data_IF_511472444532
#
_entry.id   IF_511472444532
#
_cell.length_a   1.000
_cell.length_b   1.000
_cell.length_c   1.000
_cell.angle_alpha   90.00
_cell.angle_beta   90.00
_cell.angle_gamma   90.00
#
_symmetry.space_group_name_H-M   'P 1'
#
loop_
_entity.id
_entity.type
_entity.pdbx_description
1 polymer ?
#
# COMPACT_ATOMS: atom_id res chain seq x y z
N UNK A 1 -17.36 49.30 16.56
CA UNK A 1 -17.61 47.65 15.77
C UNK A 1 -16.53 47.34 14.82
N UNK A 2 -15.50 47.07 14.79
CA UNK A 2 -14.10 46.34 13.67
C UNK A 2 -13.96 45.62 13.89
N UNK A 3 -12.98 45.35 15.18
CA UNK A 3 -12.45 44.41 16.13
C UNK A 3 -12.60 42.89 16.20
N UNK A 4 -13.87 42.95 16.14
CA UNK A 4 -14.78 41.24 16.29
C UNK A 4 -14.61 40.56 14.16
N UNK A 5 -14.22 41.12 14.08
CA UNK A 5 -14.23 40.63 12.36
C UNK A 5 -12.59 40.08 12.06
N UNK A 6 -11.82 40.58 12.24
CA UNK A 6 -10.73 40.13 12.67
C UNK A 6 -10.26 38.71 12.87
N UNK A 7 -10.76 38.30 13.77
CA UNK A 7 -10.49 37.07 14.81
C UNK A 7 -11.36 36.00 14.17
N UNK A 8 -12.51 36.29 13.93
CA UNK A 8 -12.79 34.99 12.88
C UNK A 8 -12.17 34.70 11.42
N UNK A 9 -11.58 35.75 10.73
CA UNK A 9 -11.29 34.95 9.82
C UNK A 9 -9.36 34.54 9.92
N UNK A 10 -9.37 34.82 11.11
CA UNK A 10 -8.07 34.16 11.59
C UNK A 10 -8.18 32.70 12.30
N UNK A 11 -9.14 32.72 12.77
CA UNK A 11 -9.62 30.75 12.91
C UNK A 11 -10.10 30.42 12.05
N UNK A 12 -10.85 30.32 11.02
CA UNK A 12 -10.77 30.09 9.75
C UNK A 12 -9.58 29.67 8.71
N UNK A 13 -8.82 30.50 9.21
CA UNK A 13 -7.09 30.26 8.40
C UNK A 13 -6.17 28.73 8.86
N UNK A 14 -6.58 28.79 10.33
CA UNK A 14 -5.88 27.65 11.82
C UNK A 14 -6.97 26.38 10.97
N UNK A 15 -8.21 26.59 11.05
CA UNK A 15 -9.11 24.84 10.43
C UNK A 15 -8.69 24.70 9.21
N UNK A 16 -8.28 25.42 7.95
CA UNK A 16 -8.16 24.99 6.90
C UNK A 16 -6.73 24.49 6.88
N UNK A 17 -6.08 24.78 8.10
CA UNK A 17 -4.55 24.63 7.55
C UNK A 17 -4.02 22.89 8.44
N UNK A 18 -5.47 22.22 9.03
CA UNK A 18 -5.59 21.51 9.49
C UNK A 18 -5.84 20.02 9.25
N UNK A 19 -5.62 20.08 7.85
CA UNK A 19 -5.70 18.78 6.57
C UNK A 19 -4.45 18.87 5.72
N UNK A 20 -3.16 18.52 6.72
CA UNK A 20 -1.91 18.22 6.79
C UNK A 20 -2.02 16.66 6.77
N UNK A 21 -2.08 16.13 5.78
CA UNK A 21 -1.79 14.61 5.92
C UNK A 21 -0.89 14.13 6.58
N UNK A 22 -0.91 13.74 7.83
CA UNK A 22 0.33 13.39 8.98
C UNK A 22 -0.38 11.33 8.13
N UNK A 23 0.56 11.53 7.26
CA UNK A 23 0.83 9.90 7.06
C UNK A 23 0.93 9.11 7.74
N UNK A 24 -0.03 8.00 8.73
CA UNK A 24 0.07 7.32 9.35
C UNK A 24 1.07 6.76 10.16
N UNK A 25 1.73 6.82 11.24
CA UNK A 25 2.74 5.87 11.96
C UNK A 25 2.90 4.64 11.22
N UNK A 26 1.71 4.28 11.34
CA UNK A 26 1.79 2.15 10.80
C UNK A 26 2.07 2.41 9.51
N UNK A 27 1.85 3.22 8.37
CA UNK A 27 2.04 3.49 7.05
C UNK A 27 3.51 3.20 7.08
N UNK A 28 4.07 4.11 7.76
CA UNK A 28 5.82 4.50 7.56
C UNK A 28 6.33 3.32 8.39
N UNK A 29 5.86 2.65 9.44
CA UNK A 29 6.30 1.18 9.70
C UNK A 29 6.23 -0.09 8.32
N UNK A 30 5.34 -0.04 7.97
CA UNK A 30 4.86 -1.25 6.91
C UNK A 30 5.74 -0.51 5.57
N UNK A 31 6.05 0.51 5.72
CA UNK A 31 6.97 1.01 4.06
C UNK A 31 8.49 0.48 4.87
N UNK A 32 9.03 1.09 6.18
CA UNK A 32 10.21 0.45 6.83
C UNK A 32 10.54 -1.13 6.44
N UNK A 33 9.42 -1.73 6.96
CA UNK A 33 9.79 -3.19 7.01
C UNK A 33 9.96 -4.09 5.50
N UNK A 34 9.11 -3.13 4.76
CA UNK A 34 8.97 -3.94 3.34
C UNK A 34 10.56 -3.00 2.44
N UNK A 35 11.19 -2.28 2.98
CA UNK A 35 12.17 -1.55 2.85
C UNK A 35 13.50 -2.85 3.25
N UNK A 36 12.90 -3.00 4.78
CA UNK A 36 14.32 -4.30 4.96
C UNK A 36 13.98 -5.34 4.89
N UNK A 37 12.70 -5.85 3.94
CA UNK A 37 12.40 -6.95 3.32
C UNK A 37 13.32 -6.94 1.67
N UNK A 38 13.58 -5.94 1.41
CA UNK A 38 14.43 -5.58 0.00
C UNK A 38 13.52 -5.19 -0.87
N UNK A 39 12.81 -4.64 -0.30
CA UNK A 39 11.50 -3.71 -1.62
C UNK A 39 11.50 -2.86 -1.53
N UNK A 40 12.02 -1.92 -2.43
CA UNK A 40 12.73 -0.62 -2.42
C UNK A 40 11.63 0.48 -3.27
N UNK A 41 11.43 1.41 -3.03
CA UNK A 41 10.19 2.57 -3.75
C UNK A 41 8.65 1.89 -3.78
N UNK A 42 8.24 1.54 -2.16
CA UNK A 42 7.09 0.93 -1.96
C UNK A 42 6.36 2.62 -0.98
N UNK A 43 5.36 2.71 -1.76
CA UNK A 43 4.31 3.62 -0.82
C UNK A 43 3.33 3.09 -1.21
N UNK A 44 2.34 2.97 0.64
CA UNK A 44 1.10 3.20 0.94
C UNK A 44 0.41 4.28 0.76
N UNK A 45 -0.43 3.99 0.40
CA UNK A 45 -1.32 4.78 -0.93
C UNK A 45 -2.96 5.32 -0.36
N UNK A 46 -3.56 4.04 0.40
CA UNK A 46 -4.88 3.95 0.89
C UNK A 46 -4.70 3.17 2.02
N UNK A 47 -5.24 3.40 3.56
CA UNK A 47 -5.55 2.21 4.55
C UNK A 47 -7.03 2.16 4.65
N UNK A 48 -7.38 1.13 5.40
CA UNK A 48 -8.60 0.95 6.02
C UNK A 48 -8.71 -0.73 5.36
N UNK A 49 -10.39 -0.69 4.85
CA UNK A 49 -10.89 -2.46 4.62
C UNK A 49 -10.02 -2.70 3.62
N UNK A 50 -9.30 -1.82 3.17
CA UNK A 50 -8.57 -2.45 1.49
C UNK A 50 -7.39 -1.23 1.46
N UNK A 51 -6.14 -2.23 1.69
CA UNK A 51 -4.81 -1.60 1.64
C UNK A 51 -4.45 -1.79 0.37
N UNK A 52 -3.76 -0.35 0.15
CA UNK A 52 -3.17 0.27 -1.25
C UNK A 52 -1.96 0.53 -1.61
N UNK A 53 -0.95 -0.25 -2.34
CA UNK A 53 0.78 0.26 -2.19
C UNK A 53 0.92 0.48 -3.91
N UNK A 54 1.57 1.81 -3.66
CA UNK A 54 2.31 2.25 -4.78
C UNK A 54 3.82 1.46 -5.09
N UNK A 55 3.82 0.69 -6.06
CA UNK A 55 5.46 -0.28 -5.92
C UNK A 55 6.14 0.09 -7.21
N UNK A 56 7.12 0.58 -7.06
CA UNK A 56 8.26 0.64 -8.65
C UNK A 56 9.38 0.12 -8.19
N UNK A 57 9.40 -1.36 -9.39
CA UNK A 57 10.76 -2.24 -9.16
C UNK A 57 11.98 -1.12 -9.34
N UNK A 58 12.66 -1.29 -8.35
CA UNK A 58 14.06 -0.95 -9.12
C UNK A 58 14.55 -2.03 -10.24
N UNK A 59 15.66 -1.82 -11.40
CA UNK A 59 15.50 -2.50 -12.32
C UNK A 59 16.17 -3.44 -12.15
N UNK A 60 15.22 -4.63 -12.60
CA UNK A 60 15.15 -6.49 -11.87
C UNK A 60 15.94 -7.09 -13.46
N UNK A 61 16.50 -7.98 -13.29
CA UNK A 61 17.21 -8.73 -14.32
C UNK A 61 16.18 -9.62 -14.40
N UNK A 62 15.20 -10.00 -13.95
CA UNK A 62 14.50 -11.51 -14.08
C UNK A 62 13.18 -11.19 -13.37
N UNK A 63 11.98 -11.66 -14.24
CA UNK A 63 10.54 -11.51 -13.37
C UNK A 63 10.35 -11.93 -12.52
N UNK A 64 11.19 -13.18 -11.97
CA UNK A 64 11.20 -13.64 -10.60
C UNK A 64 10.81 -13.17 -9.23
N UNK A 65 12.16 -11.93 -9.42
CA UNK A 65 12.11 -10.83 -8.45
C UNK A 65 11.33 -9.84 -8.01
N UNK A 66 10.86 -9.94 -9.02
CA UNK A 66 9.39 -8.97 -9.12
C UNK A 66 8.02 -9.51 -8.21
N UNK A 67 8.08 -11.38 -8.17
CA UNK A 67 6.98 -12.19 -7.74
C UNK A 67 7.57 -12.31 -6.34
N UNK A 68 8.75 -12.53 -6.33
CA UNK A 68 8.80 -12.43 -4.83
C UNK A 68 8.65 -11.31 -4.02
N UNK A 69 9.19 -10.19 -4.82
CA UNK A 69 8.64 -8.48 -4.00
C UNK A 69 7.21 -8.55 -3.43
N UNK A 70 6.48 -8.93 -4.46
CA UNK A 70 4.93 -9.09 -4.31
C UNK A 70 4.55 -9.75 -3.18
N UNK A 71 5.04 -10.86 -2.80
CA UNK A 71 5.26 -11.88 -1.79
C UNK A 71 5.64 -10.94 -0.75
N UNK A 72 6.93 -10.46 -0.43
CA UNK A 72 7.25 -9.81 0.56
C UNK A 72 6.17 -8.66 1.09
N UNK A 73 5.40 -7.48 0.30
CA UNK A 73 4.78 -6.76 0.27
C UNK A 73 3.61 -6.99 1.10
N UNK A 74 3.15 -8.36 0.57
CA UNK A 74 1.88 -8.62 1.07
C UNK A 74 1.71 -9.41 2.21
N UNK A 75 3.89 -10.48 2.60
CA UNK A 75 3.91 -10.69 3.71
C UNK A 75 3.88 -9.72 5.00
N UNK A 76 4.17 -8.67 4.51
CA UNK A 76 3.97 -7.05 5.91
C UNK A 76 2.93 -6.61 5.73
N UNK A 77 1.95 -6.56 4.80
CA UNK A 77 0.98 -6.07 4.60
C UNK A 77 -0.11 -6.69 5.66
N UNK A 78 0.34 -8.16 5.54
CA UNK A 78 -0.84 -9.11 6.59
C UNK A 78 -0.76 -8.96 7.67
N UNK A 79 0.64 -8.61 8.27
CA UNK A 79 1.13 -8.52 9.66
C UNK A 79 1.11 -7.70 9.75
N UNK A 80 1.13 -6.24 9.35
CA UNK A 80 0.49 -5.26 9.76
C UNK A 80 -0.88 -4.14 9.48
N UNK A 81 -1.57 -5.16 9.08
CA UNK A 81 -2.62 -4.60 8.64
C UNK A 81 -3.34 -5.78 8.75
N UNK A 82 -3.93 -6.80 9.83
CA UNK A 82 -4.28 -8.12 10.07
C UNK A 82 -6.06 -7.80 9.89
N UNK A 83 -6.17 -6.85 10.18
CA UNK A 83 -8.07 -6.68 9.59
C UNK A 83 -8.30 -5.77 8.34
N UNK A 84 -7.11 -5.82 7.86
CA UNK A 84 -7.89 -5.41 5.99
C UNK A 84 -8.75 -6.25 5.63
N UNK A 85 -9.52 -6.34 4.72
CA UNK A 85 -10.20 -7.40 3.77
C UNK A 85 -9.46 -7.65 2.42
N UNK A 86 -8.76 -6.98 2.24
CA UNK A 86 -8.18 -6.84 0.73
C UNK A 86 -7.06 -5.83 0.83
N UNK A 87 -5.56 -6.72 0.18
CA UNK A 87 -4.37 -5.76 -0.20
C UNK A 87 -4.44 -5.34 -2.28
N UNK A 88 -3.93 -4.74 -2.48
CA UNK A 88 -3.60 -4.00 -3.56
C UNK A 88 -2.73 -3.34 -3.65
N UNK A 89 -1.81 -4.10 -4.80
CA UNK A 89 -0.41 -3.79 -5.08
C UNK A 89 -0.58 -3.32 -7.07
N UNK A 90 -0.04 -1.88 -6.87
CA UNK A 90 0.17 -0.87 -7.99
C UNK A 90 0.88 -0.61 -8.08
N UNK A 91 1.59 -1.64 -9.43
CA UNK A 91 2.84 -1.80 -9.82
C UNK A 91 3.20 -0.78 -10.47
N UNK A 92 3.68 0.20 -10.43
CA UNK A 92 4.97 1.66 -11.75
C UNK A 92 5.99 1.17 -12.15
N UNK A 93 6.02 1.36 -13.41
CA UNK A 93 7.37 1.54 -14.12
C UNK A 93 7.57 3.33 -14.37
N UNK A 94 8.82 4.17 -14.65
CA UNK A 94 8.34 5.53 -14.56
C UNK A 94 7.11 5.94 -14.63
N UNK A 95 6.35 6.27 -13.76
CA UNK A 95 4.86 6.81 -13.18
C UNK A 95 4.13 6.17 -13.98
N UNK A 96 4.18 5.03 -14.97
CA UNK A 96 2.94 4.80 -15.73
C UNK A 96 2.52 3.07 -14.65
N UNK A 97 1.13 2.91 -14.58
CA UNK A 97 0.83 1.65 -13.62
C UNK A 97 0.74 0.36 -15.01
N UNK A 98 1.62 -0.38 -14.79
CA UNK A 98 2.14 -1.75 -15.37
C UNK A 98 1.41 -2.92 -14.68
N UNK A 99 1.08 -2.89 -14.21
CA UNK A 99 0.25 -4.05 -13.37
C UNK A 99 -0.74 -3.97 -12.25
N UNK A 100 -1.67 -4.37 -11.42
CA UNK A 100 -1.99 -4.17 -10.26
C UNK A 100 -2.26 -5.39 -10.14
N UNK A 101 -1.97 -6.01 -8.57
CA UNK A 101 -2.21 -7.03 -8.13
C UNK A 101 -3.09 -7.16 -6.90
N UNK A 102 -4.00 -7.62 -7.23
CA UNK A 102 -4.76 -7.86 -5.88
C UNK A 102 -5.27 -9.12 -4.81
N UNK A 103 -5.08 -9.41 -3.68
CA UNK A 103 -5.21 -10.42 -3.10
C UNK A 103 -6.43 -10.15 -2.03
N UNK A 104 -7.31 -10.90 -1.57
CA UNK A 104 -7.96 -11.38 -0.31
C UNK A 104 -6.74 -11.09 1.04
N UNK A 105 -6.98 -10.70 2.17
CA UNK A 105 -6.27 -10.94 3.36
C UNK A 105 -6.62 -12.62 4.08
N UNK A 106 -7.12 -12.76 4.19
CA UNK A 106 -7.63 -14.27 4.30
C UNK A 106 -6.78 -15.63 3.27
N UNK A 107 -6.79 -15.34 1.81
CA UNK A 107 -5.97 -16.07 1.02
C UNK A 107 -4.27 -15.86 1.29
N UNK A 108 -3.84 -14.34 1.45
CA UNK A 108 -2.67 -14.24 2.00
C UNK A 108 -2.29 -14.96 3.40
N UNK A 109 -3.16 -14.86 3.98
CA UNK A 109 -3.17 -15.41 5.81
C UNK A 109 -2.82 -16.92 5.57
N UNK A 110 -4.09 -17.74 4.36
CA UNK A 110 -4.09 -18.84 4.40
C UNK A 110 -2.61 -19.46 4.19
N UNK A 111 -1.99 -18.86 3.04
CA UNK A 111 -0.63 -19.13 2.36
C UNK A 111 0.59 -18.68 3.56
N UNK A 112 0.72 -17.86 3.96
CA UNK A 112 1.73 -17.61 5.23
C UNK A 112 1.30 -18.91 6.49
N UNK A 113 0.44 -19.32 6.16
CA UNK A 113 0.01 -20.06 7.53
C UNK A 113 0.00 -21.58 6.75
N UNK A 114 0.57 -21.70 5.18
CA UNK A 114 1.55 -23.05 4.71
C UNK A 114 -0.10 -23.61 4.46
N UNK A 115 -1.24 -23.67 4.68
CA UNK A 115 -2.86 -24.01 4.20
C UNK A 115 -2.88 -23.93 2.88
N UNK A 116 -2.28 -23.16 2.18
CA UNK A 116 -2.44 -22.89 0.52
C UNK A 116 -0.99 -22.92 -0.10
N UNK A 117 -0.63 -23.22 -1.15
CA UNK A 117 0.25 -23.62 -1.77
C UNK A 117 0.31 -21.98 -2.64
N UNK A 118 1.66 -21.55 -3.17
CA UNK A 118 1.88 -20.60 -4.53
C UNK A 118 1.11 -21.16 -5.39
N UNK A 119 1.01 -21.84 -6.18
CA UNK A 119 0.05 -22.28 -7.00
C UNK A 119 -1.28 -21.85 -6.71
N UNK A 120 -1.68 -22.32 -5.70
CA UNK A 120 -3.03 -22.13 -4.97
C UNK A 120 -3.14 -20.11 -5.14
N UNK A 121 -2.24 -20.01 -4.45
CA UNK A 121 -2.65 -18.41 -3.84
C UNK A 121 -2.58 -17.90 -5.55
N UNK A 122 -1.73 -17.99 -6.29
CA UNK A 122 -1.96 -17.50 -7.73
C UNK A 122 -3.22 -17.67 -8.01
N UNK A 123 -3.52 -18.71 -8.36
CA UNK A 123 -4.49 -18.51 -8.96
C UNK A 123 -6.15 -17.88 -8.21
N UNK A 124 -5.91 -17.51 -6.68
CA UNK A 124 -6.66 -16.95 -6.12
C UNK A 124 -6.30 -15.21 -6.04
N UNK A 125 -5.48 -14.49 -6.46
CA UNK A 125 -5.14 -13.20 -6.88
C UNK A 125 -5.34 -12.86 -8.30
N UNK A 126 -6.24 -12.16 -8.37
CA UNK A 126 -6.12 -11.29 -9.74
C UNK A 126 -4.80 -10.17 -9.74
N UNK A 127 -4.66 -10.33 -10.84
CA UNK A 127 -3.88 -9.70 -11.76
C UNK A 127 -4.28 -8.95 -12.72
N UNK A 128 -4.14 -7.57 -12.81
CA UNK A 128 -4.69 -6.68 -14.10
C UNK A 128 -3.35 -5.54 -14.88
N UNK A 129 -3.37 -6.08 -16.26
CA UNK A 129 -2.59 -5.63 -16.56
C UNK A 129 -2.45 -3.56 -16.62
N UNK A 130 -1.55 -2.87 -17.16
CA UNK A 130 -1.57 -1.70 -17.07
C UNK A 130 -3.01 -0.95 -18.22
N UNK A 131 -3.09 0.03 -17.12
CA UNK A 131 -4.12 0.70 -17.72
C UNK A 131 -5.95 0.30 -17.52
N UNK A 132 -6.22 -0.02 -16.59
CA UNK A 132 -7.69 0.03 -15.98
C UNK A 132 -7.39 1.13 -14.71
#
# INVERSE_FOLDING_TARGET
MRGKILFLSLLLVIFLSGCVSRKNSTAKFAEQQMNLAGVQNVKIVKEGKEIEVDYSPTIVEYEDQIVAEWGAIFGVLSKTYPSAERYKIVQKIDGTTVATIIANASDVKAYSEGKIGLYELKNRIKLLGGDE
#
